data_IF_427151788220
#
_entry.id   IF_427151788220
#
_cell.length_a   1.000
_cell.length_b   1.000
_cell.length_c   1.000
_cell.angle_alpha   90.00
_cell.angle_beta   90.00
_cell.angle_gamma   90.00
#
_symmetry.space_group_name_H-M   'P 1'
#
loop_
_entity.id
_entity.type
_entity.pdbx_description
1 polymer ?
#
# COMPACT_ATOMS: atom_id res chain seq x y z
N UNK A 1 32.97 -20.89 -3.06
CA UNK A 1 31.73 -20.73 -3.75
C UNK A 1 30.46 -19.82 -2.85
N UNK A 2 30.04 -21.11 -1.87
CA UNK A 2 28.85 -20.79 -1.21
C UNK A 2 29.42 -19.40 0.06
N UNK A 3 29.83 -19.47 0.78
CA UNK A 3 30.56 -18.37 1.72
C UNK A 3 30.01 -17.12 1.17
N UNK A 4 31.06 -17.04 -0.34
CA UNK A 4 31.20 -15.69 -0.85
C UNK A 4 29.78 -15.19 -1.51
N UNK A 5 29.09 -15.82 -2.20
CA UNK A 5 27.39 -15.89 -2.66
C UNK A 5 26.71 -15.51 -1.02
N UNK A 6 26.95 -15.87 -0.06
CA UNK A 6 26.01 -15.62 1.40
C UNK A 6 26.14 -14.30 1.56
N UNK A 7 28.06 -14.16 1.65
CA UNK A 7 28.81 -12.47 1.52
C UNK A 7 27.76 -11.52 1.21
N UNK A 8 27.86 -12.22 -0.25
CA UNK A 8 27.66 -11.09 -1.25
C UNK A 8 25.47 -11.06 -1.03
N UNK A 9 25.00 -11.73 -0.49
CA UNK A 9 23.58 -11.68 -0.60
C UNK A 9 23.41 -10.70 0.73
N UNK A 10 24.00 -10.83 1.60
CA UNK A 10 24.01 -10.01 2.84
C UNK A 10 24.38 -8.41 2.42
N UNK A 11 25.13 -8.90 1.76
CA UNK A 11 25.73 -7.08 1.55
C UNK A 11 24.85 -6.42 0.54
N UNK A 12 24.11 -6.83 -0.35
CA UNK A 12 23.07 -6.34 -0.99
C UNK A 12 21.48 -6.11 0.00
N UNK A 13 21.24 -6.90 0.83
CA UNK A 13 20.38 -7.17 1.59
C UNK A 13 20.64 -5.51 2.75
N UNK A 14 21.89 -5.28 3.34
CA UNK A 14 22.06 -3.98 3.82
C UNK A 14 22.02 -2.77 2.87
N UNK A 15 22.51 -2.93 1.41
CA UNK A 15 22.58 -1.92 0.97
C UNK A 15 20.65 -1.86 0.52
N UNK A 16 19.86 -2.32 0.52
CA UNK A 16 18.35 -1.86 0.58
C UNK A 16 18.12 -1.77 1.88
N UNK A 17 18.47 -0.80 2.54
CA UNK A 17 18.01 -0.39 3.69
C UNK A 17 17.04 0.86 3.17
N UNK A 18 15.56 0.25 4.64
CA UNK A 18 14.75 1.37 3.91
C UNK A 18 15.14 2.53 4.49
N UNK A 19 14.55 3.73 3.79
CA UNK A 19 14.72 5.10 4.19
C UNK A 19 14.88 5.20 5.88
N UNK A 20 13.52 4.58 6.04
CA UNK A 20 12.95 4.52 7.54
C UNK A 20 14.07 4.09 8.63
N UNK A 21 15.16 3.32 8.02
CA UNK A 21 16.02 2.65 8.94
C UNK A 21 17.40 3.28 8.59
N UNK A 22 17.79 4.18 8.36
CA UNK A 22 18.91 4.94 8.26
C UNK A 22 18.87 5.99 9.16
N UNK A 23 19.91 6.21 9.73
CA UNK A 23 20.33 7.05 10.97
C UNK A 23 20.10 8.84 9.91
N UNK A 24 20.35 8.98 8.95
CA UNK A 24 19.63 10.17 7.86
C UNK A 24 18.69 9.75 7.34
N UNK A 25 17.76 9.79 7.32
CA UNK A 25 16.35 9.35 6.34
C UNK A 25 16.37 10.47 5.28
N UNK A 26 16.93 10.33 4.09
CA UNK A 26 16.03 10.94 2.72
C UNK A 26 15.09 10.28 1.98
N UNK A 27 14.12 10.99 1.83
CA UNK A 27 12.98 11.07 1.31
C UNK A 27 12.71 11.55 0.41
N UNK A 28 13.25 11.16 -0.75
CA UNK A 28 13.18 11.53 -2.38
C UNK A 28 11.36 11.42 -2.61
N UNK A 29 10.79 12.12 -3.99
CA UNK A 29 9.75 11.91 -4.19
C UNK A 29 9.19 10.94 -4.51
N UNK A 30 10.01 9.66 -5.32
CA UNK A 30 9.61 8.57 -5.49
C UNK A 30 9.17 7.86 -4.24
N UNK A 31 10.08 7.78 -2.97
CA UNK A 31 10.29 7.08 -1.69
C UNK A 31 8.88 7.90 -1.07
N UNK A 32 8.52 9.25 -1.16
CA UNK A 32 7.03 9.87 -0.80
C UNK A 32 6.00 9.13 -1.25
N UNK A 33 5.89 9.11 -2.62
CA UNK A 33 4.82 8.80 -3.46
C UNK A 33 4.24 7.21 -3.29
N UNK A 34 5.44 6.21 -2.85
CA UNK A 34 5.22 5.08 -2.80
C UNK A 34 4.84 4.95 -1.80
N UNK A 35 5.28 5.56 -0.36
CA UNK A 35 4.83 5.55 1.23
C UNK A 35 3.63 5.82 1.06
N UNK A 36 3.36 7.26 0.53
CA UNK A 36 2.08 7.62 0.67
C UNK A 36 1.13 6.70 -0.33
N UNK A 37 0.92 6.17 -1.45
CA UNK A 37 0.16 5.20 -2.37
C UNK A 37 -0.09 3.65 -1.27
N UNK A 38 1.16 3.01 -0.64
CA UNK A 38 0.72 1.84 0.25
C UNK A 38 0.21 2.07 1.10
N UNK A 39 0.36 3.52 1.73
CA UNK A 39 -0.27 3.39 3.24
C UNK A 39 -1.66 4.08 3.27
N UNK A 40 -1.85 4.82 2.07
CA UNK A 40 -3.18 5.15 2.15
C UNK A 40 -4.48 3.97 1.67
N UNK A 41 -3.50 3.46 0.62
CA UNK A 41 -3.98 2.45 -0.02
C UNK A 41 -4.45 1.25 1.28
N UNK A 42 -3.15 0.79 1.75
CA UNK A 42 -4.23 -0.20 3.45
C UNK A 42 -5.27 0.70 4.45
N UNK A 43 -4.57 1.99 4.81
CA UNK A 43 -5.76 2.93 5.31
C UNK A 43 -7.27 2.40 5.04
N UNK A 44 -7.20 3.28 3.89
CA UNK A 44 -8.79 3.14 3.08
C UNK A 44 -9.11 2.08 2.64
N UNK A 45 -8.47 0.55 2.35
CA UNK A 45 -9.06 -0.54 1.99
C UNK A 45 -9.85 -0.97 4.00
N UNK A 46 -9.14 -0.74 4.96
CA UNK A 46 -9.86 -1.36 6.22
C UNK A 46 -11.14 -0.04 6.59
N UNK A 47 -10.66 1.53 6.14
CA UNK A 47 -12.05 1.78 6.71
C UNK A 47 -12.88 1.94 5.93
N UNK A 48 -13.08 1.32 4.57
CA UNK A 48 -14.02 0.97 3.31
C UNK A 48 -14.98 -0.08 4.14
N UNK A 49 -13.63 -1.12 4.20
CA UNK A 49 -14.15 -2.57 4.87
C UNK A 49 -15.28 -2.45 5.90
N UNK A 50 -14.30 -1.47 6.88
CA UNK A 50 -15.15 -1.57 8.43
C UNK A 50 -16.19 -0.73 8.44
N UNK A 51 -16.88 0.48 7.74
CA UNK A 51 -17.98 1.13 7.11
C UNK A 51 -18.67 0.81 6.62
N UNK A 52 -18.51 -0.84 6.08
CA UNK A 52 -19.04 -1.22 4.65
C UNK A 52 -20.53 -1.88 5.51
N UNK A 53 -20.54 -2.40 6.77
CA UNK A 53 -21.29 -2.96 7.63
C UNK A 53 -21.85 -4.08 6.92
N UNK A 54 -20.50 -4.89 6.65
CA UNK A 54 -20.90 -6.22 5.85
C UNK A 54 -21.35 -6.64 3.86
N UNK A 55 -21.33 -5.08 3.87
CA UNK A 55 -21.51 -4.94 2.39
C UNK A 55 -20.90 -5.30 1.13
N UNK A 56 -19.03 -5.11 1.63
CA UNK A 56 -18.20 -5.60 0.49
C UNK A 56 -16.94 -6.45 1.13
N UNK A 57 -16.15 -7.18 0.40
CA UNK A 57 -15.23 -8.52 0.65
C UNK A 57 -14.04 -7.67 0.98
N UNK A 58 -13.26 -7.94 1.53
CA UNK A 58 -11.86 -6.62 2.18
C UNK A 58 -11.19 -6.87 0.63
N UNK A 59 -11.27 -8.00 0.08
CA UNK A 59 -10.25 -7.91 -1.25
C UNK A 59 -10.76 -6.90 -2.21
N UNK A 60 -12.37 -6.64 -2.14
CA UNK A 60 -12.67 -5.79 -2.90
C UNK A 60 -12.84 -4.67 -2.69
N UNK A 61 -12.43 -4.18 -1.39
CA UNK A 61 -12.14 -2.64 -0.64
C UNK A 61 -10.75 -2.07 -0.59
N UNK A 62 -9.49 -3.29 -0.87
CA UNK A 62 -8.61 -3.45 -0.91
C UNK A 62 -8.37 -2.97 -2.59
N UNK A 63 -8.92 -3.79 -3.25
CA UNK A 63 -8.73 -3.39 -4.93
C UNK A 63 -9.14 -2.28 -5.53
N UNK A 64 -10.54 -2.09 -4.90
CA UNK A 64 -10.63 -0.31 -4.70
C UNK A 64 -10.28 0.58 -3.90
N UNK A 65 -9.51 0.81 -2.52
CA UNK A 65 -8.46 1.53 -2.54
C UNK A 65 -6.88 1.77 -3.09
N UNK A 66 -7.00 0.57 -3.68
CA UNK A 66 -5.38 0.68 -4.59
C UNK A 66 -5.84 1.38 -5.97
N UNK A 67 -7.00 1.18 -6.62
CA UNK A 67 -7.24 1.87 -7.98
C UNK A 67 -7.44 2.97 -7.66
N UNK A 68 -7.79 3.39 -6.27
CA UNK A 68 -7.85 5.62 -6.08
C UNK A 68 -7.02 5.77 -5.83
N UNK A 69 -6.52 5.33 -5.02
CA UNK A 69 -5.29 5.73 -4.98
C UNK A 69 -3.78 5.43 -5.85
N UNK A 70 -3.90 4.82 -7.12
CA UNK A 70 -2.95 5.16 -8.46
C UNK A 70 -3.74 5.85 -9.49
N UNK A 71 -4.86 6.33 -9.21
CA UNK A 71 -5.98 6.78 -10.63
C UNK A 71 -6.26 5.37 -11.26
N UNK A 72 -5.68 4.19 -11.41
CA UNK A 72 -6.45 3.09 -12.12
C UNK A 72 -8.16 3.35 -12.01
N UNK A 73 -8.72 4.02 -11.20
CA UNK A 73 -10.13 3.71 -11.75
C UNK A 73 -11.00 2.91 -12.21
N UNK A 74 -10.59 1.27 -11.10
CA UNK A 74 -10.80 0.10 -10.93
C UNK A 74 -12.16 0.04 -10.17
N UNK A 75 -13.70 -0.40 -10.18
CA UNK A 75 -15.02 -0.18 -9.30
C UNK A 75 -14.91 -1.89 -9.37
N UNK A 76 -13.95 -2.52 -8.05
CA UNK A 76 -14.80 -4.01 -7.95
C UNK A 76 -15.97 -4.17 -7.07
N UNK A 77 -16.77 -2.50 -6.92
CA UNK A 77 -17.36 -2.66 -5.80
C UNK A 77 -18.60 -2.10 -6.50
N UNK A 78 -19.62 -2.70 -6.26
CA UNK A 78 -21.18 -1.30 -7.17
C UNK A 78 -21.13 -0.06 -6.36
N UNK A 79 -20.86 0.92 -6.75
CA UNK A 79 -20.46 2.14 -6.02
C UNK A 79 -21.85 2.52 -5.70
N UNK A 80 -23.02 2.20 -6.58
CA UNK A 80 -24.31 2.26 -6.19
C UNK A 80 -25.00 1.89 -4.47
N UNK A 81 -24.54 0.85 -4.21
CA UNK A 81 -24.56 0.04 -2.73
C UNK A 81 -23.95 0.90 -1.88
N UNK A 82 -22.89 1.50 -2.29
CA UNK A 82 -22.48 2.07 -0.67
C UNK A 82 -22.65 3.55 -0.07
N UNK A 83 -22.98 3.31 1.20
CA UNK A 83 -23.50 4.16 2.13
C UNK A 83 -22.73 5.94 1.77
N UNK A 84 -23.33 6.57 2.55
CA UNK A 84 -22.67 8.30 1.97
C UNK A 84 -21.30 8.12 2.78
N UNK A 85 -21.08 7.60 3.77
CA UNK A 85 -19.38 7.67 4.15
C UNK A 85 -18.45 6.97 3.57
N UNK A 86 -18.53 5.96 2.68
CA UNK A 86 -17.61 5.15 2.01
C UNK A 86 -17.61 5.86 0.58
N UNK A 87 -18.74 7.06 -0.03
CA UNK A 87 -18.60 7.59 -1.62
C UNK A 87 -17.83 9.29 -0.97
N UNK A 88 -18.02 9.29 0.41
CA UNK A 88 -17.44 10.75 0.44
C UNK A 88 -16.70 11.02 1.38
#
# INVERSE_FOLDING_TARGET
MAAEARASIWARLKAIKPPFVSKKPHFNFISIHYTWIIGATLCASVIIYGSGRGQTSYIDSLMFASGANTQAGLNPIDVNLLNTFQQV
#
